data_IF_392313875180
#
_entry.id   IF_392313875180
#
_cell.length_a   1.000
_cell.length_b   1.000
_cell.length_c   1.000
_cell.angle_alpha   90.00
_cell.angle_beta   90.00
_cell.angle_gamma   90.00
#
_symmetry.space_group_name_H-M   'P 1'
#
loop_
_entity.id
_entity.type
_entity.pdbx_description
1 polymer ?
#
# COMPACT_ATOMS: atom_id res chain seq x y z
N UNK A 1 8.36 -17.26 0.01
CA UNK A 1 7.87 -16.97 -1.34
C UNK A 1 8.73 -16.19 -1.41
N UNK A 2 8.90 -16.10 -3.23
CA UNK A 2 9.19 -14.99 -3.97
C UNK A 2 8.02 -13.67 -3.80
N UNK A 3 9.49 -12.66 -4.62
CA UNK A 3 8.27 -11.18 -4.59
C UNK A 3 7.38 -11.44 -5.15
N UNK A 4 6.69 -11.88 -5.92
CA UNK A 4 5.52 -11.99 -6.55
C UNK A 4 4.64 -12.60 -5.42
N UNK A 5 4.79 -13.57 -4.81
CA UNK A 5 3.72 -14.47 -3.77
C UNK A 5 3.86 -13.24 -3.01
N UNK A 6 5.11 -12.65 -2.27
CA UNK A 6 4.51 -11.69 -1.38
C UNK A 6 3.83 -10.42 -2.00
N UNK A 7 4.19 -9.72 -2.88
CA UNK A 7 2.96 -8.91 -3.67
C UNK A 7 1.66 -9.58 -3.31
N UNK A 8 1.55 -10.60 -3.77
CA UNK A 8 -0.26 -11.02 -3.89
C UNK A 8 -0.79 -11.15 -2.38
N UNK A 9 0.44 -11.73 -1.33
CA UNK A 9 0.13 -11.98 -0.13
C UNK A 9 -0.72 -10.71 0.07
N UNK A 10 0.53 -9.86 0.28
CA UNK A 10 0.07 -8.32 0.85
C UNK A 10 -1.13 -7.91 0.39
N UNK A 11 -1.66 -7.99 -0.57
CA UNK A 11 -2.91 -7.45 -1.02
C UNK A 11 -4.33 -8.43 -0.70
N UNK A 12 -3.77 -9.43 -0.05
CA UNK A 12 -5.16 -10.23 0.86
C UNK A 12 -4.85 -9.90 1.83
N UNK A 13 -3.95 -9.47 2.97
CA UNK A 13 -3.59 -9.42 4.39
C UNK A 13 -4.27 -7.90 4.26
N UNK A 14 -4.30 -7.23 3.37
CA UNK A 14 -4.99 -5.99 3.28
C UNK A 14 -6.65 -5.85 2.90
N UNK A 15 -7.29 -7.09 2.51
CA UNK A 15 -8.28 -7.09 1.90
C UNK A 15 -8.89 -7.78 3.46
N UNK A 16 -8.55 -8.59 4.13
CA UNK A 16 -8.70 -8.77 5.52
C UNK A 16 -8.59 -7.95 6.59
N UNK A 17 -8.29 -7.01 6.60
CA UNK A 17 -8.11 -5.94 7.98
C UNK A 17 -6.84 -6.25 8.52
N UNK A 18 -5.79 -6.55 8.29
CA UNK A 18 -4.82 -7.71 8.94
C UNK A 18 -3.75 -6.51 8.27
N UNK A 19 -3.66 -5.13 8.90
CA UNK A 19 -2.31 -4.33 8.87
C UNK A 19 -1.09 -4.37 9.60
N UNK A 20 -1.54 -5.50 11.03
CA UNK A 20 -0.15 -5.81 11.43
C UNK A 20 0.74 -7.49 11.02
N UNK A 21 0.09 -8.30 9.84
CA UNK A 21 0.39 -9.20 9.53
C UNK A 21 1.51 -8.90 7.70
N UNK A 22 0.53 -7.10 7.12
CA UNK A 22 1.22 -7.06 6.01
C UNK A 22 2.14 -5.71 6.68
N UNK A 23 2.68 -5.59 7.70
CA UNK A 23 3.45 -4.42 8.37
C UNK A 23 4.82 -5.74 8.58
N UNK A 24 4.33 -6.80 9.49
CA UNK A 24 5.48 -8.64 9.45
C UNK A 24 6.05 -8.46 8.07
N UNK A 25 5.80 -8.47 7.20
CA UNK A 25 6.49 -8.80 6.29
C UNK A 25 7.52 -8.65 5.52
N UNK A 26 7.57 -6.98 5.98
CA UNK A 26 9.01 -6.02 5.74
C UNK A 26 10.04 -6.27 6.83
N UNK A 27 10.84 -6.30 5.95
CA UNK A 27 12.21 -6.21 6.50
C UNK A 27 12.39 -5.26 7.97
N UNK A 28 12.93 -5.37 9.26
CA UNK A 28 12.99 -4.37 10.19
C UNK A 28 13.83 -3.33 9.23
N UNK A 29 14.65 -3.17 8.52
CA UNK A 29 15.01 -2.07 7.17
C UNK A 29 14.29 -1.60 6.65
N UNK A 30 13.04 -2.06 6.40
CA UNK A 30 12.09 -2.06 5.05
C UNK A 30 11.66 -1.01 5.02
N UNK A 31 11.72 -0.22 3.84
CA UNK A 31 11.23 1.09 3.03
C UNK A 31 9.50 0.83 2.52
N UNK A 32 8.55 1.94 3.06
CA UNK A 32 7.52 1.87 2.16
C UNK A 32 7.64 3.35 1.69
N UNK A 33 7.46 3.78 0.25
CA UNK A 33 7.45 4.75 -0.71
C UNK A 33 5.90 5.00 -1.69
N UNK A 34 5.86 6.49 -1.48
CA UNK A 34 4.74 6.87 -2.29
C UNK A 34 5.05 8.01 -2.89
N UNK A 35 5.97 7.62 -4.46
CA UNK A 35 6.27 8.86 -5.03
C UNK A 35 5.21 9.94 -5.70
N UNK A 36 3.68 9.16 -5.23
CA UNK A 36 2.84 10.46 -5.96
C UNK A 36 1.91 10.92 -5.41
N UNK A 37 2.61 11.28 -3.89
CA UNK A 37 1.52 11.54 -2.92
C UNK A 37 1.57 12.97 -2.94
N UNK A 38 0.34 13.76 -2.89
CA UNK A 38 0.51 15.32 -3.04
C UNK A 38 1.69 16.12 -2.17
N UNK A 39 1.70 16.98 -2.86
CA UNK A 39 2.81 17.82 -2.09
C UNK A 39 2.51 18.10 -0.71
N UNK A 40 3.55 18.24 0.04
CA UNK A 40 3.66 18.39 1.29
C UNK A 40 3.20 17.49 2.11
N UNK A 41 2.74 16.23 1.73
CA UNK A 41 2.89 14.67 2.81
C UNK A 41 4.16 13.95 2.24
N UNK A 42 4.24 13.10 3.22
CA UNK A 42 5.24 12.41 3.21
C UNK A 42 5.32 11.31 2.40
N UNK A 43 6.24 11.18 1.58
CA UNK A 43 6.18 10.30 0.56
C UNK A 43 7.38 8.83 0.96
N UNK A 44 7.96 8.72 1.89
CA UNK A 44 8.71 7.60 2.38
C UNK A 44 8.70 7.74 4.03
N UNK A 45 8.50 6.47 4.42
CA UNK A 45 8.59 5.90 5.69
C UNK A 45 9.53 4.37 5.78
N UNK A 46 10.80 4.59 6.76
CA UNK A 46 12.01 4.27 6.76
C UNK A 46 11.44 3.41 7.99
N UNK A 47 11.63 1.55 7.93
CA UNK A 47 11.77 0.74 8.98
C UNK A 47 10.53 0.19 9.42
N UNK A 48 10.47 -0.67 9.57
CA UNK A 48 9.10 -1.52 10.00
C UNK A 48 8.09 -0.74 10.87
N UNK A 49 8.97 -0.14 12.09
CA UNK A 49 8.48 0.36 12.80
C UNK A 49 7.24 1.21 12.78
N UNK A 50 8.58 2.25 11.77
CA UNK A 50 7.57 3.37 11.34
C UNK A 50 6.31 2.73 10.51
N UNK A 51 6.59 2.41 9.85
CA UNK A 51 5.83 2.16 8.86
C UNK A 51 4.23 1.34 9.64
N UNK A 52 4.58 0.33 10.44
CA UNK A 52 3.72 0.08 11.47
C UNK A 52 2.80 0.93 12.36
N UNK A 53 3.51 2.02 12.41
CA UNK A 53 2.80 3.80 13.22
C UNK A 53 2.03 3.93 11.96
N UNK A 54 2.47 4.08 11.04
CA UNK A 54 1.61 4.71 9.35
C UNK A 54 0.22 3.84 9.24
N UNK A 55 0.49 2.45 9.57
CA UNK A 55 -0.28 1.71 9.23
C UNK A 55 -1.43 1.08 9.68
N UNK A 56 -0.94 1.49 11.14
CA UNK A 56 -2.25 0.45 12.40
C UNK A 56 -3.65 0.93 12.20
N UNK A 57 -3.75 2.08 12.13
CA UNK A 57 -5.07 2.49 12.07
C UNK A 57 -5.72 2.15 10.72
N UNK A 58 -4.81 1.86 9.28
CA UNK A 58 -5.43 1.66 8.16
C UNK A 58 -6.60 1.21 7.69
N UNK A 59 -6.67 0.10 8.30
CA UNK A 59 -8.27 -1.17 8.59
C UNK A 59 -9.39 -0.30 8.71
N UNK A 60 -9.01 0.79 10.15
CA UNK A 60 -10.75 1.39 10.38
C UNK A 60 -10.85 2.50 9.66
N UNK A 61 -9.79 3.27 8.79
CA UNK A 61 -10.15 4.09 7.64
C UNK A 61 -10.53 3.48 6.36
N UNK A 62 -10.28 2.18 6.06
CA UNK A 62 -10.50 1.99 4.40
C UNK A 62 -10.71 0.17 4.32
N UNK A 63 -11.58 -0.27 3.78
CA UNK A 63 -11.88 -1.79 3.51
C UNK A 63 -11.79 -1.90 1.90
N UNK A 64 -11.11 -3.07 1.65
CA UNK A 64 -10.19 -3.14 0.38
C UNK A 64 -10.71 -4.24 -0.41
N UNK A 65 -10.67 -4.30 -1.52
CA UNK A 65 -11.05 -5.23 -2.69
C UNK A 65 -9.83 -5.39 -3.86
N UNK A 66 -8.79 -6.13 -4.22
CA UNK A 66 -8.22 -6.35 -5.05
C UNK A 66 -8.37 -7.14 -6.17
N UNK A 67 -8.25 -6.95 -7.16
CA UNK A 67 -8.69 -7.60 -8.48
C UNK A 67 -7.38 -6.88 -9.98
N UNK A 68 -7.19 -7.76 -11.08
CA UNK A 68 -6.60 -8.09 -12.04
C UNK A 68 -5.19 -7.25 -12.01
N UNK A 69 -4.82 -8.84 -11.09
CA UNK A 69 -3.42 -8.32 -10.40
C UNK A 69 -2.42 -9.54 -12.27
N UNK A 70 -1.17 -8.35 -12.23
CA UNK A 70 -0.99 -8.37 -13.29
C UNK A 70 0.83 -8.30 -13.39
N UNK A 71 1.75 -8.98 -13.39
CA UNK A 71 2.90 -8.95 -12.98
C UNK A 71 4.00 -8.68 -14.48
N UNK A 72 4.96 -7.16 -14.77
CA UNK A 72 5.60 -7.62 -15.65
C UNK A 72 7.05 -8.29 -14.85
N UNK A 73 7.68 -9.41 -16.07
CA UNK A 73 8.56 -10.19 -15.93
C UNK A 73 9.90 -9.32 -15.79
N UNK A 74 10.94 -9.50 -14.86
CA UNK A 74 12.09 -8.98 -14.42
C UNK A 74 12.89 -10.54 -14.48
N UNK A 75 14.67 -9.99 -14.32
CA UNK A 75 15.35 -10.65 -14.84
C UNK A 75 15.83 -11.18 -13.26
N UNK A 76 15.45 -10.30 -12.32
CA UNK A 76 15.55 -10.29 -10.86
C UNK A 76 14.62 -11.25 -9.72
N UNK A 77 14.69 -12.42 -9.10
CA UNK A 77 13.58 -12.92 -8.69
C UNK A 77 12.86 -12.02 -7.67
N UNK A 78 14.24 -10.96 -7.07
CA UNK A 78 14.12 -10.82 -5.92
C UNK A 78 12.77 -9.31 -6.08
N UNK A 79 13.01 -8.48 -7.12
CA UNK A 79 11.89 -7.99 -7.53
C UNK A 79 10.59 -7.89 -8.47
N UNK A 80 9.45 -7.58 -7.67
CA UNK A 80 8.33 -7.61 -8.07
C UNK A 80 7.28 -6.41 -8.93
N UNK A 81 7.49 -6.42 -10.25
CA UNK A 81 6.61 -4.79 -11.01
C UNK A 81 5.20 -5.88 -10.46
N UNK A 82 3.73 -4.94 -10.36
CA UNK A 82 2.82 -5.40 -10.69
C UNK A 82 1.84 -4.70 -10.61
N UNK A 83 0.77 -4.49 -11.86
CA UNK A 83 -0.27 -3.90 -11.60
C UNK A 83 -1.58 -4.54 -11.10
N UNK A 84 -2.70 -3.84 -10.51
CA UNK A 84 -3.92 -4.17 -9.84
C UNK A 84 -4.43 -2.84 -9.85
N UNK A 85 -6.42 -3.93 -9.51
CA UNK A 85 -7.01 -2.54 -9.31
C UNK A 85 -7.49 -2.89 -8.16
N UNK A 86 -7.35 -1.90 -7.58
CA UNK A 86 -8.01 -1.55 -5.94
C UNK A 86 -9.48 -0.90 -5.65
N UNK A 87 -10.54 -1.80 -5.25
CA UNK A 87 -12.12 -0.99 -4.70
C UNK A 87 -12.39 -0.87 -3.51
N UNK A 88 -12.15 0.33 -2.69
CA UNK A 88 -12.32 0.30 -1.36
C UNK A 88 -14.11 0.95 -0.76
N UNK A 89 -13.94 1.46 0.35
CA UNK A 89 -15.06 2.44 0.94
C UNK A 89 -14.23 3.07 2.20
N UNK A 90 -14.23 3.92 1.91
CA UNK A 90 -13.46 4.79 2.75
C UNK A 90 -14.88 4.87 3.92
N UNK A 91 -14.75 4.29 5.63
CA UNK A 91 -15.57 4.71 5.92
C UNK A 91 -16.03 5.68 6.86
N UNK A 92 -15.27 7.08 6.85
CA UNK A 92 -15.83 8.07 7.64
C UNK A 92 -16.39 8.72 6.93
N UNK A 93 -16.63 8.39 5.19
CA UNK A 93 -17.48 9.19 4.18
C UNK A 93 -18.63 8.32 3.99
N UNK A 94 -17.86 6.88 3.62
CA UNK A 94 -18.75 5.76 3.19
C UNK A 94 -18.55 6.25 1.79
N UNK A 95 -17.78 7.00 1.03
CA UNK A 95 -17.26 7.32 -0.35
C UNK A 95 -16.72 6.35 -0.90
N UNK A 96 -17.31 6.09 -1.61
CA UNK A 96 -16.35 4.29 -2.56
C UNK A 96 -14.79 5.19 -3.56
N UNK A 97 -14.36 4.10 -3.18
CA UNK A 97 -12.79 4.37 -3.50
C UNK A 97 -12.62 3.78 -4.95
N UNK A 98 -11.94 3.82 -5.76
CA UNK A 98 -11.55 2.68 -6.59
C UNK A 98 -10.35 3.73 -7.66
N UNK A 99 -9.08 2.83 -7.42
CA UNK A 99 -8.00 3.24 -8.21
C UNK A 99 -7.34 2.14 -8.86
N UNK A 100 -6.26 2.62 -9.95
CA UNK A 100 -5.04 1.53 -10.30
C UNK A 100 -3.93 1.65 -9.99
N UNK A 101 -3.13 0.34 -9.99
CA UNK A 101 -2.17 0.72 -9.04
C UNK A 101 -0.88 0.31 -9.92
N UNK A 102 0.28 0.70 -9.82
CA UNK A 102 1.54 -0.04 -10.23
C UNK A 102 2.71 -0.06 -8.62
N UNK A 103 2.98 -1.34 -8.56
CA UNK A 103 3.84 -1.67 -7.56
C UNK A 103 5.03 -1.75 -7.79
N UNK A 104 6.10 -1.14 -7.03
CA UNK A 104 7.62 -1.88 -7.02
C UNK A 104 8.16 -2.56 -6.22
N UNK A 105 8.00 -4.32 -5.55
CA UNK A 105 8.28 -4.29 -4.44
C UNK A 105 9.86 -5.57 -4.50
N UNK A 106 10.78 -4.71 -3.75
CA UNK A 106 11.62 -5.83 -3.51
C UNK A 106 12.04 -6.34 -2.26
N UNK A 107 12.48 -7.63 -2.55
CA UNK A 107 12.64 -8.49 -0.90
C UNK A 107 13.99 -8.90 -1.14
N UNK A 108 14.40 -9.04 -0.02
CA UNK A 108 15.92 -9.82 0.85
C UNK A 108 16.01 -10.74 1.77
N UNK A 109 16.13 -11.95 1.47
CA UNK A 109 15.63 -12.84 2.84
C UNK A 109 14.42 -13.18 2.80
N UNK A 110 13.62 -12.64 1.97
CA UNK A 110 12.08 -13.28 1.86
C UNK A 110 11.16 -12.07 3.15
N UNK A 111 12.00 -11.47 2.59
CA UNK A 111 11.03 -10.01 3.31
C UNK A 111 10.93 -8.97 2.36
N UNK A 112 10.50 -7.98 2.66
CA UNK A 112 10.52 -6.44 1.97
C UNK A 112 11.27 -5.88 2.55
N UNK A 113 12.04 -5.20 1.63
CA UNK A 113 12.99 -4.03 1.86
C UNK A 113 12.69 -2.89 0.90
N UNK A 114 12.20 -3.13 -0.03
CA UNK A 114 11.26 -1.56 -0.47
C UNK A 114 9.92 -2.29 -1.31
N UNK A 115 9.09 -1.33 -0.75
CA UNK A 115 7.95 -1.16 -1.41
C UNK A 115 7.65 0.42 -1.81
N UNK A 116 7.07 0.55 -3.35
CA UNK A 116 7.04 1.95 -3.95
C UNK A 116 5.28 1.49 -4.45
N UNK A 117 4.69 2.13 -4.12
CA UNK A 117 3.62 2.11 -4.32
C UNK A 117 3.23 3.67 -5.40
N UNK A 118 2.59 3.64 -6.38
CA UNK A 118 2.27 4.27 -7.54
C UNK A 118 0.92 4.25 -8.08
N UNK A 119 -0.17 5.17 -7.25
CA UNK A 119 -1.61 5.45 -7.96
C UNK A 119 -1.68 6.98 -8.09
N UNK A 120 -2.67 7.11 -8.68
CA UNK A 120 -3.82 8.68 -8.73
C UNK A 120 -3.81 8.81 -7.62
N UNK A 121 -3.14 9.96 -6.94
CA UNK A 121 -3.73 10.59 -5.41
C UNK A 121 -4.89 11.27 -5.30
N UNK A 122 -5.66 11.46 -6.57
CA UNK A 122 -7.39 12.64 -6.79
C UNK A 122 -8.17 11.48 -6.15
N UNK A 123 -7.81 10.19 -6.72
CA UNK A 123 -8.88 9.28 -6.21
C UNK A 123 -9.48 9.06 -4.62
N UNK A 124 -8.30 9.26 -3.67
CA UNK A 124 -8.63 9.15 -2.31
C UNK A 124 -9.13 10.44 -2.28
N UNK A 125 -8.88 11.16 -2.58
CA UNK A 125 -9.10 12.70 -2.44
C UNK A 125 -10.58 12.93 -2.55
N UNK A 126 -11.21 12.69 -4.19
CA UNK A 126 -12.56 12.54 -3.83
C UNK A 126 -13.44 11.40 -3.14
N UNK A 127 -12.45 10.07 -2.89
CA UNK A 127 -13.54 9.21 -1.87
C UNK A 127 -13.55 9.82 -0.46
N UNK A 128 -12.79 10.27 0.00
CA UNK A 128 -12.76 10.37 1.24
C UNK A 128 -13.56 12.51 1.71
N UNK A 129 -13.62 13.03 0.74
CA UNK A 129 -14.87 14.27 0.72
C UNK A 129 -13.65 15.42 0.90
N UNK A 130 -12.26 15.42 0.54
CA UNK A 130 -11.25 16.63 0.97
C UNK A 130 -9.70 15.90 1.32
N UNK A 131 -9.03 17.30 1.15
CA UNK A 131 -7.67 17.26 1.80
C UNK A 131 -6.85 16.61 2.49
N UNK A 132 -7.69 17.04 4.00
CA UNK A 132 -7.67 16.67 5.58
C UNK A 132 -7.92 15.20 5.84
N UNK A 133 -9.37 14.65 5.33
CA UNK A 133 -9.85 13.25 5.25
C UNK A 133 -8.56 12.33 4.77
N UNK A 134 -8.47 12.71 3.18
CA UNK A 134 -7.29 11.91 2.87
C UNK A 134 -5.95 11.53 3.13
N UNK A 135 -5.37 12.84 4.31
CA UNK A 135 -4.37 13.05 4.58
C UNK A 135 -4.44 11.49 5.42
N UNK A 136 -5.41 12.13 6.30
CA UNK A 136 -5.56 11.07 7.48
C UNK A 136 -5.40 9.53 7.26
N UNK A 137 -5.49 9.35 6.01
CA UNK A 137 -6.03 8.19 5.23
C UNK A 137 -4.74 7.47 5.25
N UNK A 138 -4.24 8.29 4.05
CA UNK A 138 -2.69 7.93 3.54
C UNK A 138 -1.64 8.01 4.78
N UNK A 139 -1.61 9.33 5.12
CA UNK A 139 -0.46 9.45 6.07
C UNK A 139 -0.55 8.71 7.55
N UNK A 140 -1.58 8.03 7.94
CA UNK A 140 -2.02 7.21 9.30
C UNK A 140 -1.98 8.50 10.52
N UNK A 141 -1.83 9.84 10.06
CA UNK A 141 -2.12 10.51 11.25
C UNK A 141 -3.98 10.83 11.80
#
# INVERSE_FOLDING_TARGET
>A
MNAKEILVHSLRLLENGDARGWCDLFHPEGVLEYPYAPPGWKTRFEGRETIWAHMRLHPEHVTWRFTDVQFYETADPDLAIGEYHGDGVVTVSGGKYAADYITVLRTRDGQILLLRVFWNPLRILEAAGGVEAAAKIVQGA
#
